data_IF_722418887600
#
_entry.id   IF_722418887600
#
_cell.length_a   1.000
_cell.length_b   1.000
_cell.length_c   1.000
_cell.angle_alpha   90.00
_cell.angle_beta   90.00
_cell.angle_gamma   90.00
#
_symmetry.space_group_name_H-M   'P 1'
#
loop_
_entity.id
_entity.type
_entity.pdbx_description
1 polymer ?
#
# COMPACT_ATOMS: atom_id res chain seq x y z
N UNK A 1 12.76 -33.19 8.71
CA UNK A 1 13.97 -31.74 8.78
C UNK A 1 14.03 -30.90 8.02
N UNK A 2 12.95 -30.15 7.71
CA UNK A 2 12.49 -29.78 6.48
C UNK A 2 12.66 -28.45 6.38
N UNK A 3 13.86 -27.58 6.57
CA UNK A 3 14.83 -26.39 6.21
C UNK A 3 14.20 -25.83 4.92
N UNK A 4 12.93 -25.27 5.02
CA UNK A 4 11.78 -24.59 4.11
C UNK A 4 12.17 -22.96 4.65
N UNK A 5 13.52 -22.60 4.43
CA UNK A 5 13.27 -21.17 4.71
C UNK A 5 13.94 -20.62 3.42
N UNK A 6 13.31 -21.12 2.33
CA UNK A 6 13.78 -20.32 1.08
C UNK A 6 12.47 -19.64 0.10
N UNK A 7 12.43 -18.63 0.91
CA UNK A 7 11.15 -17.19 0.79
C UNK A 7 12.34 -16.50 -0.28
N UNK A 8 12.77 -16.51 -1.81
CA UNK A 8 13.11 -15.89 -2.10
C UNK A 8 13.26 -14.35 -1.78
N UNK A 9 14.39 -13.83 -0.96
CA UNK A 9 14.17 -12.43 -0.96
C UNK A 9 13.59 -11.72 -1.98
N UNK A 10 12.84 -11.15 -2.30
CA UNK A 10 12.15 -10.14 -3.22
C UNK A 10 12.41 -8.64 -2.56
N UNK A 11 13.93 -8.42 -3.26
CA UNK A 11 14.19 -6.85 -3.18
C UNK A 11 13.53 -5.89 -4.12
N UNK A 12 12.12 -5.59 -3.77
CA UNK A 12 11.03 -4.80 -4.06
C UNK A 12 12.07 -3.25 -3.23
N UNK A 13 12.48 -2.54 -4.39
CA UNK A 13 13.22 -1.45 -4.27
C UNK A 13 12.23 -0.30 -2.89
N UNK A 14 11.15 -0.63 -3.51
CA UNK A 14 10.08 0.04 -2.32
C UNK A 14 10.27 -0.80 -0.92
N UNK A 15 9.83 0.01 -0.11
CA UNK A 15 9.36 -0.44 1.59
C UNK A 15 8.02 -0.72 1.78
N UNK A 16 7.65 -2.27 2.64
CA UNK A 16 6.30 -2.64 2.42
C UNK A 16 5.04 -1.89 2.59
N UNK A 17 5.66 -0.38 2.97
CA UNK A 17 4.31 0.55 3.82
C UNK A 17 5.37 1.85 4.06
N UNK A 18 4.66 2.99 2.92
CA UNK A 18 5.40 4.35 2.49
C UNK A 18 4.26 5.20 3.32
N UNK A 19 4.97 6.34 3.53
CA UNK A 19 4.38 7.66 4.10
C UNK A 19 3.06 8.13 3.11
N UNK A 20 2.10 8.82 3.22
CA UNK A 20 1.46 9.22 2.04
C UNK A 20 1.99 10.66 1.40
N UNK A 21 3.24 11.10 2.05
CA UNK A 21 3.51 12.50 1.38
C UNK A 21 4.78 12.20 0.49
N UNK A 22 5.20 11.00 0.49
CA UNK A 22 6.51 10.13 -0.08
C UNK A 22 5.86 9.31 -1.27
N UNK A 23 4.80 8.60 -0.79
CA UNK A 23 3.73 7.79 -2.14
C UNK A 23 3.02 8.87 -2.98
N UNK A 24 2.98 10.42 -2.58
CA UNK A 24 2.69 11.06 -3.63
C UNK A 24 3.36 12.04 -4.24
N UNK A 25 4.64 12.12 -3.51
CA UNK A 25 5.52 12.21 -4.61
C UNK A 25 6.28 10.76 -6.03
N UNK A 26 5.74 9.78 -5.20
CA UNK A 26 6.42 8.74 -6.06
C UNK A 26 5.68 8.51 -7.17
N UNK A 27 4.08 8.69 -6.83
CA UNK A 27 3.25 9.08 -8.10
C UNK A 27 2.66 10.14 -9.01
N UNK A 28 3.57 11.16 -8.50
CA UNK A 28 3.50 12.47 -9.09
C UNK A 28 1.97 13.31 -9.28
N UNK A 29 1.99 12.99 -7.74
CA UNK A 29 0.82 13.72 -6.97
C UNK A 29 0.64 14.40 -6.13
N UNK A 30 -0.34 15.29 -5.65
CA UNK A 30 -0.55 15.90 -4.23
C UNK A 30 -0.77 14.91 -2.84
N UNK A 31 -0.32 15.47 -1.87
CA UNK A 31 -0.75 14.59 -0.27
C UNK A 31 -2.35 14.53 -0.53
N UNK A 32 -2.57 15.67 -0.66
CA UNK A 32 -4.05 15.79 -0.33
C UNK A 32 -4.99 14.75 -1.15
N UNK A 33 -4.24 14.74 -2.55
CA UNK A 33 -5.05 13.30 -3.09
C UNK A 33 -5.14 11.93 -2.55
N UNK A 34 -3.80 11.61 -2.23
CA UNK A 34 -3.21 10.57 -1.46
C UNK A 34 -4.33 10.53 -0.21
N UNK A 35 -4.17 11.90 0.80
CA UNK A 35 -5.49 11.76 1.81
C UNK A 35 -6.43 11.47 1.69
N UNK A 36 -7.34 12.09 0.72
CA UNK A 36 -8.44 11.55 0.17
C UNK A 36 -8.94 10.11 -0.03
N UNK A 37 -7.40 9.31 -0.86
CA UNK A 37 -8.04 8.02 -1.22
C UNK A 37 -7.56 6.99 -0.13
N UNK A 38 -7.17 7.55 0.87
CA UNK A 38 -6.36 6.64 2.19
C UNK A 38 -8.36 7.14 2.84
N UNK A 39 -8.37 8.23 2.71
CA UNK A 39 -9.97 8.45 4.02
C UNK A 39 -11.02 7.53 3.10
N UNK A 40 -11.54 7.55 2.09
CA UNK A 40 -12.18 6.84 1.26
C UNK A 40 -12.04 5.61 1.26
N UNK A 41 -10.96 5.27 1.52
CA UNK A 41 -10.93 3.85 1.76
C UNK A 41 -10.82 3.35 0.21
N UNK A 42 -10.30 3.99 -0.55
CA UNK A 42 -9.74 3.94 -2.31
C UNK A 42 -8.43 3.31 -1.59
N UNK A 43 -7.68 4.05 -1.43
CA UNK A 43 -5.97 2.75 -1.41
C UNK A 43 -5.48 2.36 -0.02
N UNK A 44 -5.07 1.56 -0.29
CA UNK A 44 -4.91 0.60 0.79
C UNK A 44 -3.76 0.71 1.76
N UNK A 45 -4.31 1.14 3.23
CA UNK A 45 -3.34 1.72 4.14
C UNK A 45 -3.53 0.75 5.38
N UNK A 46 -2.06 0.78 6.08
CA UNK A 46 -2.53 0.66 7.40
C UNK A 46 -1.94 1.18 9.22
N UNK A 47 -2.43 1.69 9.28
CA UNK A 47 -2.63 2.45 11.14
C UNK A 47 -1.51 1.78 11.54
N UNK A 48 -0.17 3.11 11.86
CA UNK A 48 0.93 2.43 13.01
C UNK A 48 1.12 3.77 13.92
N UNK A 49 1.33 3.41 14.98
CA UNK A 49 0.91 4.39 16.00
C UNK A 49 -0.32 5.50 15.59
N UNK A 50 0.36 6.64 15.68
CA UNK A 50 -0.66 7.97 15.05
C UNK A 50 -0.86 8.08 13.96
N UNK A 51 -0.06 7.62 12.86
CA UNK A 51 -0.09 7.51 11.09
C UNK A 51 -1.03 6.94 10.48
N UNK A 52 -1.58 7.16 9.50
CA UNK A 52 -2.27 6.16 8.32
C UNK A 52 -0.68 6.24 7.43
N UNK A 53 -0.54 5.12 6.81
CA UNK A 53 0.80 4.56 5.56
C UNK A 53 0.42 4.08 4.91
N UNK A 54 0.32 4.06 3.35
CA UNK A 54 -0.20 3.50 2.34
C UNK A 54 0.38 1.76 2.52
N UNK A 55 -0.14 0.82 2.72
CA UNK A 55 0.19 -0.52 2.33
C UNK A 55 0.70 -0.80 0.93
N UNK A 56 1.95 -0.69 0.79
CA UNK A 56 2.42 -1.09 -0.65
C UNK A 56 2.64 -2.48 -0.92
N UNK A 57 2.75 -3.19 0.12
CA UNK A 57 2.97 -4.67 0.08
C UNK A 57 1.31 -5.49 -0.53
N UNK A 58 0.54 -5.20 -0.05
CA UNK A 58 -1.28 -5.31 -0.27
C UNK A 58 -1.45 -4.69 -1.52
N UNK A 59 -0.59 -3.28 -1.88
CA UNK A 59 -1.51 -2.67 -3.56
C UNK A 59 -0.70 -3.74 -4.92
N UNK A 60 0.78 -3.81 -4.24
CA UNK A 60 1.82 -4.68 -4.99
C UNK A 60 1.00 -5.81 -5.81
N UNK A 61 0.48 -6.69 -4.53
CA UNK A 61 -0.06 -8.44 -4.63
C UNK A 61 -1.29 -8.13 -5.71
N UNK A 62 -2.39 -6.87 -4.91
CA UNK A 62 -3.84 -6.76 -5.76
C UNK A 62 -3.17 -6.34 -7.18
N UNK A 63 -2.54 -5.31 -7.63
CA UNK A 63 -1.99 -4.83 -8.99
C UNK A 63 -1.13 -6.34 -9.82
N UNK A 64 -0.63 -7.41 -8.97
CA UNK A 64 -0.23 -8.64 -9.57
C UNK A 64 -1.18 -9.43 -10.21
N UNK A 65 -2.46 -9.62 -8.97
CA UNK A 65 -3.44 -10.21 -9.46
C UNK A 65 -4.31 -9.34 -10.48
N UNK A 66 -3.91 -8.43 -11.04
CA UNK A 66 -4.48 -7.76 -12.06
C UNK A 66 -5.63 -7.09 -11.82
N UNK A 67 -5.88 -6.55 -10.63
CA UNK A 67 -6.61 -5.25 -10.01
C UNK A 67 -6.32 -4.12 -11.08
N UNK A 68 -7.48 -3.83 -11.67
CA UNK A 68 -7.91 -1.99 -12.25
C UNK A 68 -7.96 -1.20 -11.55
N UNK A 69 -9.64 -1.86 -10.67
CA UNK A 69 -10.34 -0.56 -10.21
C UNK A 69 -10.48 -0.98 -8.26
N UNK A 70 -9.57 0.37 -8.03
CA UNK A 70 -9.48 1.10 -6.53
C UNK A 70 -11.11 2.01 -6.06
N UNK A 71 -11.72 1.15 -5.74
CA UNK A 71 -13.38 1.94 -5.72
C UNK A 71 -13.11 2.79 -4.37
N UNK A 72 -14.09 3.28 -3.89
CA UNK A 72 -14.15 4.00 -2.39
C UNK A 72 -15.07 2.91 -1.29
N UNK A 73 -14.81 2.57 -0.31
CA UNK A 73 -14.89 1.33 0.60
C UNK A 73 -14.29 0.41 0.61
N UNK A 74 -13.41 -0.04 -0.28
CA UNK A 74 -12.86 -1.29 -0.32
C UNK A 74 -12.14 -1.16 0.80
N UNK A 75 -10.87 -0.17 1.51
CA UNK A 75 -10.15 -0.55 2.75
C UNK A 75 -10.69 -0.01 3.78
N UNK A 76 -12.77 0.33 4.07
CA UNK A 76 -12.83 1.23 5.78
C UNK A 76 -12.81 0.12 6.71
N UNK A 77 -12.35 -0.81 6.31
CA UNK A 77 -12.56 -2.16 7.47
C UNK A 77 -11.21 -2.37 8.07
N UNK A 78 -9.79 -1.59 7.56
CA UNK A 78 -8.78 -2.05 8.06
C UNK A 78 -8.02 -1.09 8.94
#
# INVERSE_FOLDING_TARGET
MDNNFRTPVQLSVLPPVMGQEQFATYCGTTKDTVRGWVQTGTLPSVKIGRQRLVNLSLLQDELKAGKEFFESGHYTDS
#
